data_IF_492775857348
#
_entry.id   IF_492775857348
#
_cell.length_a   1.000
_cell.length_b   1.000
_cell.length_c   1.000
_cell.angle_alpha   90.00
_cell.angle_beta   90.00
_cell.angle_gamma   90.00
#
_symmetry.space_group_name_H-M   'P 1'
#
loop_
_entity.id
_entity.type
_entity.pdbx_description
1 polymer ?
#
# COMPACT_ATOMS: atom_id res chain seq x y z
N UNK A 1 22.06 -22.24 10.45
CA UNK A 1 20.63 -21.30 10.04
C UNK A 1 20.98 -19.98 9.31
N UNK A 2 21.27 -20.06 7.88
CA UNK A 2 21.42 -19.00 7.25
C UNK A 2 20.13 -18.03 7.23
N UNK A 3 20.08 -16.94 7.41
CA UNK A 3 19.29 -16.06 7.73
C UNK A 3 18.43 -15.81 6.33
N UNK A 4 16.60 -15.78 6.83
CA UNK A 4 15.48 -15.80 6.45
C UNK A 4 15.12 -14.66 5.93
N UNK A 5 16.05 -13.14 6.36
CA UNK A 5 16.29 -11.93 5.64
C UNK A 5 17.39 -12.05 4.03
N UNK A 6 17.60 -12.58 3.50
CA UNK A 6 18.34 -13.05 2.04
C UNK A 6 17.60 -12.82 0.71
N UNK A 7 16.22 -12.25 1.21
CA UNK A 7 15.14 -12.49 -0.10
C UNK A 7 14.46 -10.97 -0.53
N UNK A 8 14.79 -9.55 0.35
CA UNK A 8 14.45 -8.58 -0.10
C UNK A 8 15.93 -8.22 -0.45
N UNK A 9 16.05 -8.29 -1.85
CA UNK A 9 17.31 -7.58 -2.23
C UNK A 9 17.09 -6.06 -2.29
N UNK A 10 18.20 -5.78 -1.30
CA UNK A 10 18.16 -4.05 -0.99
C UNK A 10 17.18 -3.24 -0.78
N UNK A 11 16.20 -4.07 0.28
CA UNK A 11 15.70 -3.08 1.07
C UNK A 11 16.81 -3.01 2.49
N UNK A 12 17.63 -2.30 2.53
CA UNK A 12 18.24 -1.76 3.76
C UNK A 12 17.95 -0.72 3.62
N UNK A 13 16.34 -1.11 4.21
CA UNK A 13 15.43 -0.27 5.08
C UNK A 13 16.10 0.74 6.35
N UNK A 14 16.69 1.73 5.62
CA UNK A 14 17.26 2.85 6.56
C UNK A 14 16.39 3.46 7.65
N UNK A 15 16.72 3.14 9.11
CA UNK A 15 15.63 3.59 9.95
C UNK A 15 14.88 4.58 9.93
N UNK A 16 15.43 5.41 8.83
CA UNK A 16 14.25 6.80 8.57
C UNK A 16 13.63 6.89 7.79
N UNK A 17 13.57 5.56 6.67
CA UNK A 17 12.63 5.39 5.59
C UNK A 17 11.24 5.58 5.99
N UNK A 18 10.33 6.39 5.99
CA UNK A 18 9.06 6.34 5.97
C UNK A 18 8.00 6.06 5.55
N UNK A 19 7.84 4.59 5.88
CA UNK A 19 6.78 3.75 4.78
C UNK A 19 5.50 4.24 4.57
N UNK A 20 4.82 4.34 3.32
CA UNK A 20 3.54 4.44 3.28
C UNK A 20 3.01 2.61 3.01
N UNK A 21 2.36 2.26 3.84
CA UNK A 21 1.79 1.15 3.40
C UNK A 21 0.14 1.20 3.05
N UNK A 22 -0.20 0.90 1.59
CA UNK A 22 -1.49 1.23 0.63
C UNK A 22 -1.87 -0.01 0.12
N UNK A 23 -2.83 -0.98 1.42
CA UNK A 23 -3.67 -1.61 0.83
C UNK A 23 -4.98 -0.91 -0.10
N UNK A 24 -5.05 -1.62 -1.21
CA UNK A 24 -6.04 -1.26 -2.18
C UNK A 24 -7.06 -2.09 -3.00
N UNK A 25 -7.51 -1.97 -3.63
CA UNK A 25 -8.46 -2.93 -4.90
C UNK A 25 -8.18 -1.87 -6.46
N UNK A 26 -6.82 -1.83 -6.93
CA UNK A 26 -6.44 -1.03 -7.89
C UNK A 26 -6.03 0.27 -7.76
N UNK A 27 -4.84 -0.07 -8.67
CA UNK A 27 -3.91 1.38 -8.60
C UNK A 27 -4.49 3.01 -8.90
N UNK A 28 -4.17 3.71 -7.61
CA UNK A 28 -4.58 4.95 -7.82
C UNK A 28 -3.34 5.84 -6.99
N UNK A 29 -2.44 6.50 -8.33
CA UNK A 29 -1.28 7.68 -7.93
C UNK A 29 -1.83 8.61 -7.01
N UNK A 30 -3.65 9.03 -6.98
CA UNK A 30 -3.46 10.30 -6.66
C UNK A 30 -3.04 10.45 -4.83
N UNK A 31 -3.34 8.91 -4.60
CA UNK A 31 -2.86 9.15 -2.96
C UNK A 31 -1.72 9.03 -2.53
N UNK A 32 -0.81 8.62 -2.88
CA UNK A 32 0.90 8.87 -2.96
C UNK A 32 1.26 10.32 -3.45
N UNK A 33 0.23 10.89 -4.54
CA UNK A 33 0.47 12.30 -4.79
C UNK A 33 0.24 13.20 -3.63
N UNK A 34 -0.89 13.07 -2.82
CA UNK A 34 -1.99 13.76 -1.69
C UNK A 34 -0.97 13.86 -0.71
N UNK A 35 -0.49 12.26 -0.71
CA UNK A 35 0.54 12.53 0.98
C UNK A 35 1.84 13.27 0.46
N UNK A 36 2.39 13.62 -0.59
CA UNK A 36 3.42 13.96 -0.71
C UNK A 36 3.10 15.58 -0.88
N UNK A 37 1.87 15.82 -1.04
CA UNK A 37 1.46 17.68 -1.58
C UNK A 37 1.70 17.88 0.33
N UNK A 38 0.89 17.07 1.08
CA UNK A 38 0.62 17.17 2.52
C UNK A 38 2.11 17.41 3.64
N UNK A 39 3.10 16.61 3.15
CA UNK A 39 4.39 16.59 3.73
C UNK A 39 4.78 18.14 2.90
N UNK A 40 4.73 18.94 2.50
CA UNK A 40 4.50 19.94 2.16
C UNK A 40 4.00 20.81 2.55
N UNK A 41 2.67 20.93 2.97
CA UNK A 41 2.08 22.10 2.82
C UNK A 41 1.85 21.84 5.15
N UNK A 42 2.01 21.00 5.37
CA UNK A 42 1.65 20.56 6.87
C UNK A 42 3.26 20.17 7.15
N UNK A 43 4.55 19.99 6.78
CA UNK A 43 5.54 19.67 7.55
C UNK A 43 5.79 18.50 8.02
N UNK A 44 4.80 17.17 7.42
CA UNK A 44 5.14 15.89 7.61
C UNK A 44 6.28 15.36 6.89
N UNK A 45 6.91 14.32 8.19
CA UNK A 45 7.72 13.42 7.10
C UNK A 45 7.48 12.70 5.88
N UNK A 46 8.43 13.03 4.57
CA UNK A 46 8.43 12.52 3.00
C UNK A 46 7.97 10.69 3.12
N UNK A 47 6.98 10.33 2.94
CA UNK A 47 7.79 8.49 2.29
C UNK A 47 8.46 8.62 1.51
N UNK A 48 9.37 7.40 2.31
CA UNK A 48 10.26 6.92 1.44
C UNK A 48 10.69 5.70 0.85
N UNK A 49 9.09 5.05 1.10
CA UNK A 49 8.84 3.71 -0.33
C UNK A 49 7.33 3.05 0.19
N UNK A 50 6.82 2.90 -1.07
CA UNK A 50 5.23 2.57 -0.72
C UNK A 50 5.53 1.39 -1.05
N UNK A 51 4.50 0.40 -0.03
CA UNK A 51 4.42 -1.11 0.39
C UNK A 51 2.92 -0.87 -0.45
N UNK A 52 2.55 -1.09 -1.60
CA UNK A 52 1.53 -1.21 -2.66
C UNK A 52 0.94 -2.79 -2.62
N UNK A 53 -0.36 -2.68 -1.70
CA UNK A 53 -0.83 -4.20 -1.92
C UNK A 53 -1.96 -4.50 -2.04
N UNK A 54 -2.14 -5.05 -3.60
CA UNK A 54 -3.53 -4.90 -4.43
C UNK A 54 -4.19 -6.13 -4.47
N UNK A 55 -4.98 -6.91 -4.14
CA UNK A 55 -5.68 -8.46 -4.32
C UNK A 55 -6.23 -8.26 -5.75
N UNK A 56 -6.66 -7.07 -6.35
CA UNK A 56 -7.21 -7.13 -7.39
C UNK A 56 -6.24 -7.95 -8.47
N UNK A 57 -5.37 -7.78 -8.61
CA UNK A 57 -4.30 -7.51 -9.12
C UNK A 57 -4.22 -6.78 -10.76
N UNK A 58 -4.92 -5.94 -11.25
CA UNK A 58 -5.01 -5.34 -12.31
C UNK A 58 -3.77 -4.54 -12.21
N UNK A 59 -3.10 -4.32 -11.59
CA UNK A 59 -1.85 -3.34 -11.87
C UNK A 59 -0.83 -4.52 -12.49
N UNK A 60 -0.98 -5.28 -11.59
CA UNK A 60 0.26 -6.89 -12.20
C UNK A 60 -0.07 -6.72 -13.27
N UNK A 61 -1.51 -6.95 -14.33
CA UNK A 61 -1.49 -7.11 -15.06
C UNK A 61 -0.86 -5.82 -16.56
N UNK A 62 -1.26 -5.00 -15.88
CA UNK A 62 -0.82 -3.55 -16.76
C UNK A 62 0.64 -3.83 -16.51
N UNK A 63 1.18 -3.83 -15.50
CA UNK A 63 2.68 -3.79 -15.55
C UNK A 63 3.56 -5.05 -16.32
N UNK A 64 2.99 -6.19 -16.75
CA UNK A 64 3.39 -7.66 -17.58
C UNK A 64 3.04 -6.92 -18.91
N UNK A 65 2.08 -6.11 -19.38
CA UNK A 65 1.48 -5.57 -20.49
C UNK A 65 2.67 -4.44 -21.08
N UNK A 66 2.92 -3.98 -20.07
CA UNK A 66 3.98 -2.46 -20.59
C UNK A 66 5.36 -3.15 -20.84
N UNK A 67 5.55 -3.79 -19.89
CA UNK A 67 7.03 -4.80 -20.26
C UNK A 67 6.90 -5.81 -21.68
N UNK A 68 6.17 -6.13 -21.35
CA UNK A 68 6.06 -7.13 -22.22
C UNK A 68 6.22 -6.44 -24.22
N UNK A 69 5.52 -5.34 -24.01
CA UNK A 69 5.91 -4.07 -24.85
C UNK A 69 7.14 -2.81 -25.04
N UNK A 70 7.69 -3.07 -24.16
CA UNK A 70 8.95 -2.19 -23.86
C UNK A 70 8.47 -0.99 -24.30
N UNK A 71 7.06 -0.48 -22.95
CA UNK A 71 6.80 0.66 -22.71
C UNK A 71 6.50 0.80 -21.15
N UNK A 72 6.47 1.82 -20.75
CA UNK A 72 6.36 2.46 -18.81
C UNK A 72 4.79 2.55 -19.21
N UNK A 73 4.59 2.83 -17.86
CA UNK A 73 2.72 3.29 -17.65
C UNK A 73 2.37 4.73 -18.01
N UNK A 74 2.15 5.60 -18.08
CA UNK A 74 2.15 6.94 -17.80
C UNK A 74 0.36 7.21 -17.74
N UNK A 75 0.20 8.54 -17.21
CA UNK A 75 -1.09 9.19 -16.53
C UNK A 75 -0.93 10.45 -16.93
N UNK A 76 -0.08 11.19 -17.56
CA UNK A 76 -0.04 12.46 -17.64
C UNK A 76 1.75 12.33 -17.84
N UNK A 77 2.11 13.70 -18.62
CA UNK A 77 3.85 14.40 -18.50
C UNK A 77 4.50 13.93 -16.83
N UNK A 78 4.20 13.85 -16.00
CA UNK A 78 4.37 13.71 -14.71
C UNK A 78 3.99 12.56 -13.45
N UNK A 79 3.19 11.91 -14.48
CA UNK A 79 3.15 10.43 -13.47
C UNK A 79 3.26 9.66 -14.37
N UNK A 80 4.02 8.70 -13.78
CA UNK A 80 4.02 7.74 -15.22
C UNK A 80 5.25 6.53 -14.08
N UNK A 81 5.33 5.35 -14.44
CA UNK A 81 6.25 3.99 -14.21
C UNK A 81 6.89 3.84 -15.37
N UNK A 82 8.02 4.00 -15.11
CA UNK A 82 9.09 4.34 -16.36
C UNK A 82 9.54 2.56 -16.70
N UNK A 83 10.58 2.12 -15.51
CA UNK A 83 10.74 0.94 -15.52
C UNK A 83 10.48 -0.30 -14.52
N UNK A 84 10.39 -1.45 -14.85
CA UNK A 84 9.76 -2.65 -13.78
C UNK A 84 10.47 -3.36 -13.55
N UNK A 85 10.85 -3.81 -12.29
CA UNK A 85 11.53 -4.63 -12.04
C UNK A 85 10.56 -6.17 -11.27
N UNK A 86 10.85 -7.22 -11.88
CA UNK A 86 10.35 -8.48 -11.09
C UNK A 86 11.20 -8.96 -10.07
N UNK A 87 10.51 -9.35 -8.80
CA UNK A 87 11.04 -9.56 -7.79
C UNK A 87 9.99 -11.36 -7.50
N UNK A 88 10.81 -12.10 -7.89
CA UNK A 88 10.80 -13.71 -6.93
C UNK A 88 11.08 -13.43 -5.32
N UNK A 89 9.77 -13.52 -4.95
CA UNK A 89 9.38 -13.81 -3.30
C UNK A 89 9.98 -15.31 -2.96
N UNK A 90 10.27 -15.19 -1.59
CA UNK A 90 10.87 -16.35 -1.27
C UNK A 90 9.21 -17.62 -1.51
N UNK A 91 8.94 -18.79 -1.79
CA UNK A 91 8.26 -19.62 -1.98
C UNK A 91 7.33 -19.84 -0.56
N UNK A 92 8.16 -19.52 0.64
CA UNK A 92 7.38 -20.14 2.03
C UNK A 92 6.53 -18.93 2.35
N UNK A 93 7.06 -17.68 1.73
CA UNK A 93 5.88 -16.09 1.60
C UNK A 93 4.65 -16.56 0.72
N UNK A 94 4.95 -16.71 -0.35
CA UNK A 94 4.22 -17.21 -1.01
C UNK A 94 3.02 -18.15 -0.61
N UNK A 95 3.25 -19.33 -0.33
CA UNK A 95 2.25 -20.21 0.50
C UNK A 95 1.49 -19.97 1.54
N UNK A 96 2.53 -18.99 2.18
CA UNK A 96 1.58 -18.39 3.81
C UNK A 96 0.79 -17.47 3.15
N UNK A 97 0.87 -16.65 2.35
CA UNK A 97 0.19 -15.47 1.85
C UNK A 97 -0.99 -15.74 1.34
N UNK A 98 -0.93 -17.05 0.53
CA UNK A 98 -2.29 -18.00 -0.30
C UNK A 98 -3.10 -18.74 0.81
N UNK A 99 -2.07 -19.61 1.93
CA UNK A 99 -2.97 -19.96 2.76
C UNK A 99 -3.89 -19.30 3.69
N UNK A 100 -3.07 -18.09 4.51
CA UNK A 100 -4.38 -16.93 4.85
C UNK A 100 -5.45 -16.30 4.08
N UNK A 101 -4.97 -16.06 3.26
CA UNK A 101 -6.01 -15.09 1.68
C UNK A 101 -6.87 -15.64 0.80
N UNK A 102 -6.81 -17.20 1.82
CA UNK A 102 -8.22 -18.45 1.18
C UNK A 102 -9.27 -17.63 1.81
N UNK A 103 -9.59 -16.72 2.84
CA UNK A 103 -10.63 -16.50 3.38
C UNK A 103 -11.02 -15.14 3.26
N UNK A 104 -10.36 -14.57 1.94
CA UNK A 104 -10.67 -12.99 1.32
C UNK A 104 -11.74 -13.33 0.53
N UNK A 105 -12.89 -11.87 0.71
CA UNK A 105 -13.95 -11.94 -0.39
C UNK A 105 -14.21 -12.65 -1.92
N UNK A 106 -14.99 -12.93 -1.77
CA UNK A 106 -15.11 -14.21 -3.63
C UNK A 106 -14.41 -13.39 -4.72
N UNK A 107 -13.18 -14.04 -5.03
CA UNK A 107 -12.32 -13.50 -5.85
C UNK A 107 -10.94 -13.12 -5.70
N UNK A 108 -10.63 -12.60 -4.20
CA UNK A 108 -9.29 -12.19 -3.82
C UNK A 108 -8.37 -13.29 -3.35
N UNK A 109 -8.11 -14.76 -4.41
CA UNK A 109 -6.95 -14.97 -4.25
C UNK A 109 -5.90 -14.98 -5.86
N UNK A 110 -5.11 -14.31 -6.13
CA UNK A 110 -4.45 -14.24 -7.08
C UNK A 110 -3.18 -13.98 -6.72
N UNK A 111 -2.54 -14.28 -5.68
CA UNK A 111 -0.80 -13.93 -5.37
C UNK A 111 -0.29 -14.42 -6.69
N UNK A 112 0.03 -13.48 -7.21
CA UNK A 112 0.72 -13.90 -8.22
C UNK A 112 2.10 -14.39 -7.55
N UNK A 113 3.40 -15.53 -8.35
CA UNK A 113 4.60 -15.44 -7.53
C UNK A 113 5.44 -14.95 -7.78
N UNK A 114 5.08 -13.48 -8.42
CA UNK A 114 6.05 -12.38 -8.70
C UNK A 114 5.50 -11.10 -7.94
N UNK A 115 6.72 -10.40 -7.70
CA UNK A 115 6.20 -9.00 -6.70
C UNK A 115 6.90 -8.22 -7.75
N UNK A 116 6.88 -6.49 -7.78
CA UNK A 116 7.28 -5.92 -8.40
C UNK A 116 7.61 -4.20 -8.27
N UNK A 117 8.62 -4.42 -8.88
CA UNK A 117 9.33 -2.79 -8.04
C UNK A 117 9.69 -2.22 -9.18
N UNK A 118 8.81 -0.56 -8.82
CA UNK A 118 8.99 0.49 -9.74
C UNK A 118 9.13 1.66 -9.07
N UNK A 119 9.69 3.32 -9.57
CA UNK A 119 9.56 3.81 -9.07
C UNK A 119 8.48 4.73 -10.04
N UNK A 120 7.85 5.24 -9.19
CA UNK A 120 6.65 6.21 -9.17
C UNK A 120 6.88 7.04 -9.26
N UNK A 121 7.07 7.81 -10.55
CA UNK A 121 7.35 9.87 -10.98
C UNK A 121 5.67 10.09 -10.50
N UNK A 122 6.47 11.40 -9.50
CA UNK A 122 5.18 12.42 -9.12
C UNK A 122 5.86 13.74 -9.68
N UNK A 123 5.34 13.94 -10.00
CA UNK A 123 5.85 15.40 -10.45
C UNK A 123 7.27 15.95 -10.46
N UNK A 124 7.77 15.66 -8.98
CA UNK A 124 9.15 16.77 -8.68
C UNK A 124 10.02 15.26 -7.66
N UNK A 125 9.46 14.29 -7.31
CA UNK A 125 9.63 13.18 -6.46
C UNK A 125 9.58 12.13 -7.53
N UNK A 126 10.22 10.91 -6.76
CA UNK A 126 10.42 9.33 -7.01
C UNK A 126 10.08 9.00 -5.79
N UNK A 127 8.83 8.11 -5.88
CA UNK A 127 8.62 7.50 -4.47
C UNK A 127 8.85 5.53 -5.57
N UNK A 128 9.17 5.08 -4.74
CA UNK A 128 9.65 3.37 -4.80
C UNK A 128 8.89 2.92 -4.56
N UNK A 129 7.97 1.82 -5.32
CA UNK A 129 7.33 1.39 -4.95
C UNK A 129 7.85 -0.51 -5.08
N UNK A 130 7.19 -0.64 -3.99
CA UNK A 130 7.10 -2.65 -4.40
C UNK A 130 5.36 -2.71 -3.96
N UNK A 131 5.03 -3.17 -5.25
CA UNK A 131 3.83 -3.39 -5.53
C UNK A 131 3.92 -5.39 -5.38
N UNK A 132 2.75 -5.59 -4.09
CA UNK A 132 2.47 -7.25 -3.63
C UNK A 132 1.35 -6.76 -4.16
N UNK A 133 0.55 -8.43 -5.01
CA UNK A 133 -0.52 -8.96 -5.11
C UNK A 133 -0.72 -9.76 -4.33
N UNK A 134 -1.56 -9.17 -3.53
CA UNK A 134 -2.26 -10.27 -2.07
C UNK A 134 -3.16 -9.59 -1.40
N UNK A 135 -3.95 -10.42 -0.09
CA UNK A 135 -4.55 -9.99 0.73
C UNK A 135 -4.11 -9.09 1.81
N UNK A 136 -4.22 -7.86 1.79
CA UNK A 136 -3.34 -6.95 2.75
C UNK A 136 -3.61 -7.46 4.39
N UNK A 137 -4.70 -7.73 4.61
CA UNK A 137 -4.71 -8.91 6.01
C UNK A 137 -3.39 -10.12 6.39
N UNK A 138 -3.68 -10.88 5.35
CA UNK A 138 -2.66 -11.76 5.41
C UNK A 138 -0.72 -11.38 4.89
N UNK A 139 -0.86 -10.06 4.47
CA UNK A 139 0.55 -9.22 3.86
C UNK A 139 1.02 -8.70 5.42
N UNK A 140 0.41 -8.27 5.99
CA UNK A 140 0.40 -7.57 7.54
C UNK A 140 0.87 -8.69 8.67
N UNK A 141 0.33 -10.22 8.32
CA UNK A 141 0.97 -11.24 9.63
C UNK A 141 1.72 -11.78 9.21
N UNK A 142 2.20 -12.10 8.04
CA UNK A 142 3.16 -13.02 7.58
C UNK A 142 4.67 -12.53 7.05
N UNK A 143 4.25 -10.98 6.89
CA UNK A 143 5.11 -10.66 5.99
C UNK A 143 5.51 -9.36 6.96
N UNK A 144 5.34 -8.21 7.34
CA UNK A 144 5.18 -6.96 7.67
C UNK A 144 5.52 -7.57 9.48
N UNK A 145 4.71 -7.90 10.57
CA UNK A 145 4.81 -8.38 11.63
C UNK A 145 6.18 -9.08 11.92
N UNK A 146 6.37 -10.33 10.99
CA UNK A 146 7.66 -11.14 10.79
C UNK A 146 9.14 -10.22 11.20
N UNK A 147 8.92 -9.00 10.02
CA UNK A 147 10.17 -8.15 9.89
C UNK A 147 9.93 -7.19 10.79
N UNK A 148 9.06 -6.91 11.45
CA UNK A 148 9.24 -5.84 12.40
C UNK A 148 9.30 -4.51 11.73
N UNK A 149 8.59 -4.64 10.53
CA UNK A 149 8.19 -3.24 9.72
C UNK A 149 7.05 -2.60 10.11
N UNK A 150 7.08 -1.73 10.53
CA UNK A 150 5.92 -0.44 11.28
C UNK A 150 6.04 0.93 10.08
N UNK A 151 4.61 0.95 9.69
CA UNK A 151 4.33 1.64 8.42
C UNK A 151 4.65 2.74 9.11
N UNK A 152 4.47 4.27 8.90
CA UNK A 152 4.76 5.65 9.17
C UNK A 152 3.37 6.27 8.54
N UNK A 153 2.76 5.77 7.45
CA UNK A 153 1.83 6.28 6.70
C UNK A 153 0.60 5.05 6.05
N UNK A 154 -0.31 5.07 6.18
CA UNK A 154 -1.71 3.39 5.89
C UNK A 154 -2.43 4.71 5.53
N UNK A 155 -2.96 4.50 4.21
CA UNK A 155 -3.75 4.91 3.07
C UNK A 155 -4.54 4.12 2.98
N UNK A 156 -5.98 4.52 3.28
CA UNK A 156 -7.04 3.56 2.71
C UNK A 156 -7.84 4.01 2.04
N UNK A 157 -8.62 3.78 0.69
CA UNK A 157 -9.86 3.91 0.24
C UNK A 157 -11.00 3.19 0.26
N UNK A 158 -12.08 4.32 0.81
CA UNK A 158 -13.32 3.53 0.77
C UNK A 158 -13.78 2.91 -0.09
N UNK A 159 -13.91 3.21 -1.34
CA UNK A 159 -14.87 3.16 -2.50
C UNK A 159 -15.00 1.40 -2.71
N UNK A 160 -13.94 0.29 -1.97
CA UNK A 160 -14.44 -0.99 -2.08
C UNK A 160 -15.59 -0.99 -1.75
N UNK A 161 -16.30 -0.27 -0.80
CA UNK A 161 -17.95 -0.43 -0.39
C UNK A 161 -18.95 -0.11 -1.92
N UNK A 162 -18.85 0.27 -2.66
CA UNK A 162 -19.52 0.77 -3.63
C UNK A 162 -20.01 -0.69 -4.41
N UNK A 163 -18.53 -1.37 -5.09
CA UNK A 163 -18.57 -2.54 -5.51
C UNK A 163 -18.08 -3.51 -4.92
N UNK A 164 -18.61 -3.31 -3.81
CA UNK A 164 -18.65 -4.78 -2.95
C UNK A 164 -17.69 -5.46 -2.23
N UNK A 165 -16.34 -4.53 -2.04
CA UNK A 165 -15.16 -5.00 -1.26
C UNK A 165 -15.58 -4.30 -0.17
N UNK A 166 -15.56 -5.52 0.86
CA UNK A 166 -15.38 -4.85 2.38
C UNK A 166 -14.18 -3.92 2.61
N UNK A 167 -13.66 -3.03 1.91
CA UNK A 167 -12.21 -2.47 2.81
C UNK A 167 -12.29 -1.35 3.75
N UNK A 168 -13.57 -0.58 3.28
CA UNK A 168 -13.93 0.28 4.50
C UNK A 168 -14.28 -0.53 5.86
N UNK A 169 -15.10 -1.53 5.84
CA UNK A 169 -15.05 -2.07 7.00
C UNK A 169 -13.77 -2.88 7.82
N UNK A 170 -12.39 -3.29 6.89
CA UNK A 170 -11.75 -3.52 7.32
C UNK A 170 -10.96 -2.60 7.84
N UNK A 171 -10.96 -1.77 7.79
CA UNK A 171 -10.03 -0.27 8.17
C UNK A 171 -10.60 0.73 9.61
N UNK A 172 -11.79 0.30 9.40
CA UNK A 172 -12.59 0.70 10.94
C UNK A 172 -11.49 0.43 12.34
N UNK A 173 -11.69 0.88 13.39
CA UNK A 173 -11.23 0.52 14.53
C UNK A 173 -11.53 -0.44 14.86
N UNK A 174 -12.81 -1.06 14.91
CA UNK A 174 -12.97 -2.30 15.19
C UNK A 174 -12.74 -3.19 13.83
N UNK A 175 -12.50 -2.93 13.12
CA UNK A 175 -12.34 -3.97 11.53
C UNK A 175 -10.75 -4.36 11.90
N UNK A 176 -11.04 -5.74 11.16
CA UNK A 176 -10.00 -6.81 11.10
C UNK A 176 -8.74 -6.61 10.86
N UNK A 177 -8.45 -5.44 9.73
CA UNK A 177 -7.34 -5.02 9.31
C UNK A 177 -6.80 -3.74 10.25
N UNK A 178 -7.63 -3.37 11.22
CA UNK A 178 -6.92 -2.13 11.68
C UNK A 178 -6.92 -2.91 13.42
N UNK A 179 -7.27 -4.31 13.76
CA UNK A 179 -7.29 -4.91 14.84
C UNK A 179 -5.90 -5.90 15.14
N UNK A 180 -5.42 -6.12 13.34
CA UNK A 180 -4.39 -6.84 13.15
C UNK A 180 -2.95 -5.93 13.59
N UNK A 181 -3.09 -4.69 12.95
CA UNK A 181 -2.32 -3.54 13.26
C UNK A 181 -2.17 -3.57 14.84
N UNK A 182 -3.09 -3.07 15.36
CA UNK A 182 -2.94 -3.03 16.84
C UNK A 182 -2.50 -4.04 17.66
N UNK A 183 -2.95 -5.84 17.20
CA UNK A 183 -2.72 -6.45 18.52
C UNK A 183 -1.22 -6.80 18.22
N UNK A 184 -0.14 -6.31 16.58
CA UNK A 184 0.81 -6.65 16.65
C UNK A 184 1.55 -5.31 16.87
N UNK A 185 1.27 -4.41 17.36
CA UNK A 185 1.91 -3.07 17.83
C UNK A 185 2.71 -1.90 16.99
N UNK A 186 1.57 -2.16 15.33
CA UNK A 186 2.32 -1.67 14.09
C UNK A 186 1.16 -0.69 13.32
N UNK A 187 0.57 0.25 14.41
CA UNK A 187 -0.13 1.16 14.19
C UNK A 187 0.17 2.08 13.85
N UNK A 188 -0.25 2.91 12.42
CA UNK A 188 1.17 4.04 11.95
C UNK A 188 0.74 5.10 12.70
N UNK A 189 1.86 5.93 12.73
CA UNK A 189 1.61 7.34 13.11
C UNK A 189 0.73 8.00 12.31
N UNK A 190 0.34 7.89 11.02
CA UNK A 190 -0.85 8.97 10.22
C UNK A 190 -1.80 8.19 9.42
N UNK A 191 -3.18 8.07 9.52
CA UNK A 191 -3.73 7.51 8.40
C UNK A 191 -4.62 7.97 8.03
N UNK A 192 -4.70 7.86 5.97
CA UNK A 192 -4.99 9.05 5.10
C UNK A 192 -6.15 7.67 5.14
N UNK A 193 -7.76 8.15 4.80
CA UNK A 193 -9.01 7.56 4.53
C UNK A 193 -9.73 8.90 3.91
N UNK A 194 -9.86 8.05 2.87
CA UNK A 194 -11.38 8.44 1.52
C UNK A 194 -12.90 7.99 2.75
N UNK A 195 -13.23 8.74 3.26
CA UNK A 195 -14.49 9.53 3.82
C UNK A 195 -13.94 8.12 5.65
N UNK A 196 -13.68 9.68 6.47
CA UNK A 196 -12.85 9.77 7.78
C UNK A 196 -13.93 8.79 9.11
N UNK A 197 -14.51 7.98 8.68
CA UNK A 197 -14.54 7.07 9.74
C UNK A 197 -13.78 5.81 10.57
N UNK A 198 -13.19 6.53 10.69
CA UNK A 198 -11.90 5.72 11.78
C UNK A 198 -11.91 7.05 13.19
N UNK A 199 -12.33 6.54 14.23
CA UNK A 199 -12.51 7.88 15.59
C UNK A 199 -11.15 8.19 15.81
N UNK A 200 -9.99 8.60 15.11
CA UNK A 200 -8.71 9.03 15.01
C UNK A 200 -8.90 11.02 15.26
N UNK A 201 -8.28 11.77 15.86
CA UNK A 201 -8.36 13.07 15.42
C UNK A 201 -7.89 13.33 14.39
N UNK A 202 -8.77 14.68 13.64
CA UNK A 202 -8.09 14.64 11.88
C UNK A 202 -7.02 15.59 12.45
N UNK A 203 -5.99 15.64 11.06
CA UNK A 203 -4.89 16.56 11.49
C UNK A 203 -4.99 17.55 10.26
N UNK A 204 -5.01 16.71 8.83
CA UNK A 204 -5.12 17.53 7.41
C UNK A 204 -6.90 17.37 6.88
N UNK A 205 -7.33 18.51 5.67
CA UNK A 205 -8.25 17.85 4.99
C UNK A 205 -7.32 17.71 3.81
N UNK A 206 -7.42 16.58 2.75
CA UNK A 206 -6.69 16.39 1.36
C UNK A 206 -7.82 16.65 0.02
N UNK A 207 -7.81 17.15 -0.76
CA UNK A 207 -8.46 17.19 -2.13
C UNK A 207 -7.65 15.96 -3.25
N UNK A 208 -7.60 14.69 -2.71
CA UNK A 208 -7.34 13.34 -3.21
C UNK A 208 -8.18 12.90 -4.71
N UNK A 209 -9.34 13.42 -4.40
CA UNK A 209 -10.30 13.62 -5.81
C UNK A 209 -10.25 11.89 -6.11
N UNK A 210 -10.31 10.74 -5.31
CA UNK A 210 -10.37 9.58 -5.68
C UNK A 210 -11.60 8.89 -6.17
N UNK A 211 -12.76 9.58 -5.69
CA UNK A 211 -14.07 8.51 -5.86
C UNK A 211 -15.41 9.17 -5.81
N UNK A 212 -14.85 10.56 -5.59
CA UNK A 212 -16.45 11.50 -5.61
C UNK A 212 -16.16 12.79 -4.73
N UNK A 213 -17.20 13.31 -4.91
CA UNK A 213 -17.43 14.79 -4.27
C UNK A 213 -16.80 15.12 -2.65
N UNK A 214 -16.50 13.95 -2.20
CA UNK A 214 -15.96 13.93 -1.05
C UNK A 214 -14.27 14.58 -0.14
N UNK A 215 -14.33 14.88 0.64
CA UNK A 215 -12.85 15.57 1.33
C UNK A 215 -11.90 13.97 2.34
N UNK A 216 -11.07 13.62 1.38
CA UNK A 216 -10.38 12.89 2.32
C UNK A 216 -9.42 13.27 3.86
N UNK A 217 -9.25 13.03 4.46
CA UNK A 217 -8.70 13.22 5.31
C UNK A 217 -7.48 12.47 6.27
N UNK A 218 -6.79 13.11 6.24
CA UNK A 218 -5.15 12.87 7.31
C UNK A 218 -5.84 12.92 8.98
N UNK A 219 -5.62 11.59 9.33
CA UNK A 219 -5.91 11.38 10.77
C UNK A 219 -4.39 11.26 11.46
N UNK A 220 -4.45 11.67 12.64
CA UNK A 220 -2.85 11.14 13.45
C UNK A 220 -3.93 9.67 14.54
N UNK A 221 -3.42 9.07 14.77
CA UNK A 221 -3.37 7.66 15.26
C UNK A 221 -2.64 7.40 16.34
N UNK A 222 -1.53 7.90 16.61
CA UNK A 222 -1.09 8.20 17.91
C UNK A 222 -0.69 9.34 18.54
N UNK A 223 -0.85 9.50 19.50
CA UNK A 223 -0.41 11.07 20.64
C UNK A 223 0.82 10.58 21.37
#
# INVERSE_FOLDING_TARGET
MKSELAALPQLQLHKELKVLLYPAAGFDWKVPLSLLRLSLQVNLPKPGLCLYVDYSCQLATKLEQAQAAGDGLKWGPDISIAQVSVLEPPENWIIKLRSRGRYAPQGGCATSDRWYIFDLHLARHYLPVLYIPADAIAFVAEILVPLEIKPAYVATVTDGCRDGGNWCCLSKETGPFYQGLLEADILPDYWLTDHGDLNFPALAKVNAGVYGQGESKLLLVRK
#
